data_IF_775333392235
#
_entry.id   IF_775333392235
#
_cell.length_a   1.000
_cell.length_b   1.000
_cell.length_c   1.000
_cell.angle_alpha   90.00
_cell.angle_beta   90.00
_cell.angle_gamma   90.00
#
_symmetry.space_group_name_H-M   'P 1'
#
loop_
_entity.id
_entity.type
_entity.pdbx_description
1 polymer ?
#
# COMPACT_ATOMS: atom_id res chain seq x y z
N UNK A 1 -2.47 16.09 10.36
CA UNK A 1 -1.13 15.67 9.86
C UNK A 1 -1.39 15.42 8.38
N UNK A 2 -0.46 15.64 7.11
CA UNK A 2 -0.29 15.56 5.93
C UNK A 2 0.68 14.14 5.97
N UNK A 3 0.63 14.11 4.18
CA UNK A 3 0.99 12.57 4.25
C UNK A 3 2.62 12.55 4.62
N UNK A 4 3.06 13.56 4.72
CA UNK A 4 5.02 13.25 5.15
C UNK A 4 4.81 13.14 6.25
N UNK A 5 4.01 13.76 7.83
CA UNK A 5 4.22 13.63 8.54
C UNK A 5 3.68 12.27 9.26
N UNK A 6 2.73 11.33 8.14
CA UNK A 6 2.30 9.86 8.39
C UNK A 6 3.49 9.24 8.12
N UNK A 7 3.99 9.49 7.22
CA UNK A 7 5.61 8.48 6.99
C UNK A 7 6.53 8.70 7.71
N UNK A 8 7.09 10.07 8.22
CA UNK A 8 8.13 10.31 9.58
C UNK A 8 6.99 9.27 10.39
N UNK A 9 6.27 9.47 11.08
CA UNK A 9 5.38 8.58 12.10
C UNK A 9 6.04 7.24 12.33
N UNK A 10 6.08 6.77 11.02
CA UNK A 10 6.14 5.04 10.23
C UNK A 10 7.68 5.12 10.58
N UNK A 11 8.74 5.87 10.17
CA UNK A 11 10.01 5.72 10.20
C UNK A 11 10.70 5.93 11.15
N UNK A 12 9.89 6.83 12.59
CA UNK A 12 10.52 7.21 13.69
C UNK A 12 9.99 6.12 14.78
N UNK A 13 8.83 4.96 14.45
CA UNK A 13 8.55 3.99 15.31
C UNK A 13 9.30 3.10 15.46
N UNK A 14 9.95 2.75 14.24
CA UNK A 14 10.93 1.56 14.89
C UNK A 14 12.31 2.16 16.42
N UNK A 15 12.75 3.64 15.43
CA UNK A 15 13.59 3.82 16.54
C UNK A 15 12.96 3.95 17.61
N UNK A 16 11.40 4.36 18.72
CA UNK A 16 10.90 4.18 18.93
C UNK A 16 11.29 3.34 20.10
N UNK A 17 10.60 1.99 19.15
CA UNK A 17 10.33 1.15 19.85
C UNK A 17 11.88 0.47 20.19
N UNK A 18 13.39 0.51 19.57
CA UNK A 18 14.63 0.01 19.88
C UNK A 18 14.96 0.72 21.35
N UNK A 19 14.60 1.92 20.89
CA UNK A 19 14.82 2.95 22.12
C UNK A 19 14.02 2.39 23.70
N UNK A 20 13.08 2.05 23.41
CA UNK A 20 12.08 1.85 23.85
C UNK A 20 12.40 0.35 25.10
N UNK A 21 13.01 -0.89 24.41
CA UNK A 21 13.05 -1.85 24.66
C UNK A 21 14.82 -1.95 24.97
N UNK A 22 15.79 -1.12 24.94
CA UNK A 22 16.86 -1.14 25.88
C UNK A 22 16.88 -0.51 27.00
N UNK A 23 16.10 0.64 27.28
CA UNK A 23 15.04 1.10 28.42
C UNK A 23 14.58 -0.02 29.08
N UNK A 24 14.34 -0.89 28.75
CA UNK A 24 13.45 -1.92 29.54
C UNK A 24 12.30 -1.54 30.51
N UNK A 25 11.63 -0.39 29.03
CA UNK A 25 10.19 0.13 29.49
C UNK A 25 9.18 -0.71 29.62
N UNK A 26 7.42 -0.99 30.74
CA UNK A 26 7.04 -1.60 30.82
C UNK A 26 5.64 -1.58 30.19
N UNK A 27 5.81 -0.20 29.08
CA UNK A 27 4.94 -0.46 27.92
C UNK A 27 5.53 1.44 27.18
N UNK A 28 4.71 1.75 26.04
CA UNK A 28 4.90 3.14 25.26
C UNK A 28 3.59 3.27 25.34
N UNK A 29 3.60 4.58 25.14
CA UNK A 29 2.15 5.23 25.10
C UNK A 29 2.78 6.55 24.02
N UNK A 30 2.29 5.91 22.45
CA UNK A 30 2.04 7.21 21.80
C UNK A 30 1.32 8.58 21.71
N UNK A 31 1.45 9.77 21.65
CA UNK A 31 0.91 10.67 21.55
C UNK A 31 -0.12 10.47 19.95
N UNK A 32 -1.35 10.53 19.70
CA UNK A 32 -2.14 10.79 18.92
C UNK A 32 -1.84 12.06 18.02
N UNK A 33 -1.02 11.62 16.64
CA UNK A 33 -0.77 12.53 15.58
C UNK A 33 -1.63 13.71 15.16
N UNK A 34 -3.26 13.10 15.97
CA UNK A 34 -4.67 13.91 15.37
C UNK A 34 -5.20 14.35 15.72
N UNK A 35 -5.60 15.37 15.82
CA UNK A 35 -6.57 16.39 16.55
C UNK A 35 -7.86 15.80 16.97
N UNK A 36 -8.30 16.93 17.81
CA UNK A 36 -9.99 16.26 18.27
C UNK A 36 -10.30 14.49 18.87
N UNK A 37 -9.41 14.08 19.40
CA UNK A 37 -9.16 13.05 20.01
C UNK A 37 -9.03 11.88 18.67
N UNK A 38 -9.31 12.00 17.63
CA UNK A 38 -9.19 11.06 16.82
C UNK A 38 -8.22 9.97 16.99
N UNK A 39 -8.62 8.59 17.09
CA UNK A 39 -8.08 7.66 17.05
C UNK A 39 -7.62 6.74 15.99
N UNK A 40 -6.65 6.11 16.02
CA UNK A 40 -5.96 5.32 14.49
C UNK A 40 -5.15 4.34 15.20
N UNK A 41 -5.35 3.43 13.56
CA UNK A 41 -4.48 2.28 14.71
C UNK A 41 -3.00 2.42 13.72
N UNK A 42 -2.23 2.50 14.90
CA UNK A 42 -0.52 2.70 14.75
C UNK A 42 -0.03 1.41 14.05
N UNK A 43 0.41 0.88 12.83
CA UNK A 43 0.57 -0.82 12.51
C UNK A 43 2.29 -0.13 12.33
N UNK A 44 2.96 0.62 12.22
CA UNK A 44 4.76 0.65 12.14
C UNK A 44 5.00 0.03 13.40
N UNK A 45 5.88 -1.24 13.33
CA UNK A 45 6.60 -1.91 13.99
C UNK A 45 7.52 -2.45 14.01
N UNK A 46 8.77 -2.98 14.59
CA UNK A 46 10.00 -3.44 14.08
C UNK A 46 9.71 -5.29 13.90
N UNK A 47 8.52 -5.71 14.53
CA UNK A 47 8.27 -7.38 14.42
C UNK A 47 7.06 -7.37 14.63
N UNK A 48 6.56 -8.61 14.05
CA UNK A 48 5.17 -8.99 14.00
C UNK A 48 5.03 -9.58 15.49
N UNK A 49 6.11 -10.22 16.26
CA UNK A 49 5.94 -10.60 17.42
C UNK A 49 6.63 -9.49 18.34
N UNK A 50 5.59 -8.55 18.93
CA UNK A 50 5.74 -7.17 19.69
C UNK A 50 5.52 -7.66 20.97
N UNK A 51 6.16 -7.87 21.92
CA UNK A 51 6.02 -8.13 23.17
C UNK A 51 6.00 -7.12 24.67
N UNK A 52 5.96 -5.71 24.03
CA UNK A 52 5.77 -4.45 25.10
C UNK A 52 4.48 -3.82 24.48
N UNK A 53 3.71 -3.95 25.77
CA UNK A 53 2.58 -3.25 25.38
C UNK A 53 2.75 -1.73 24.78
N UNK A 54 1.77 -1.49 23.91
CA UNK A 54 1.80 0.03 22.78
C UNK A 54 0.28 0.25 22.72
N UNK A 55 0.44 1.57 23.38
CA UNK A 55 -1.18 1.96 23.00
C UNK A 55 -0.89 3.96 22.61
N UNK A 56 -2.35 4.03 21.75
CA UNK A 56 -2.32 5.49 21.36
C UNK A 56 -3.26 6.32 22.43
N UNK A 57 -2.46 7.09 22.64
CA UNK A 57 -3.23 8.53 23.52
C UNK A 57 -3.96 9.21 22.40
N UNK A 58 -4.48 10.00 22.75
CA UNK A 58 -5.70 10.97 21.74
C UNK A 58 -4.95 11.71 22.55
N UNK A 59 -4.46 13.17 21.51
CA UNK A 59 -3.78 14.06 21.63
C UNK A 59 -3.94 14.73 22.49
N UNK A 60 -4.91 15.70 23.30
CA UNK A 60 -5.58 16.25 23.76
C UNK A 60 -5.30 15.51 25.49
N UNK A 61 -5.57 14.42 25.39
CA UNK A 61 -5.22 13.78 26.83
C UNK A 61 -3.79 13.75 27.05
N UNK A 62 -2.75 13.59 25.68
CA UNK A 62 -1.51 13.07 26.05
C UNK A 62 -0.74 14.04 26.46
N UNK A 63 -1.19 15.45 25.82
CA UNK A 63 -0.63 16.84 26.27
C UNK A 63 -1.09 17.20 27.34
N UNK A 64 -2.42 16.89 28.02
CA UNK A 64 -2.82 17.28 29.68
C UNK A 64 -1.65 16.32 30.31
N UNK A 65 -1.50 15.26 30.23
CA UNK A 65 -0.48 14.22 30.70
C UNK A 65 1.22 14.93 30.52
N UNK A 66 1.21 15.28 29.20
CA UNK A 66 2.76 15.79 29.25
C UNK A 66 2.86 17.34 30.55
N UNK A 67 1.65 18.33 30.39
CA UNK A 67 1.87 19.19 31.33
C UNK A 67 1.97 18.76 32.76
N UNK A 68 0.94 17.87 33.07
CA UNK A 68 1.36 17.40 34.36
C UNK A 68 3.01 16.70 34.65
N UNK A 69 3.37 16.12 33.91
CA UNK A 69 4.76 15.81 34.27
C UNK A 69 5.15 16.83 34.19
N UNK A 70 5.07 17.65 33.22
CA UNK A 70 6.27 19.06 33.57
C UNK A 70 6.57 19.63 34.76
N UNK A 71 5.37 19.47 35.03
CA UNK A 71 4.73 20.41 36.30
C UNK A 71 4.79 19.58 37.38
N UNK A 72 4.70 18.71 37.75
CA UNK A 72 4.58 17.81 38.89
C UNK A 72 5.90 16.75 39.13
N UNK A 73 6.89 16.70 38.17
CA UNK A 73 7.89 15.80 38.03
C UNK A 73 7.56 14.51 37.83
N UNK A 74 6.10 14.21 37.92
CA UNK A 74 6.19 12.44 37.71
C UNK A 74 4.29 12.33 37.38
N UNK A 75 3.72 11.41 36.96
CA UNK A 75 2.52 10.94 36.57
C UNK A 75 2.39 9.68 36.74
N UNK A 76 1.66 9.07 37.42
CA UNK A 76 1.15 7.09 37.53
C UNK A 76 -0.05 6.90 36.75
N UNK A 77 0.71 5.84 35.62
CA UNK A 77 -0.79 5.55 34.84
C UNK A 77 -0.97 4.47 34.91
N UNK A 78 -2.32 4.03 34.79
CA UNK A 78 -2.52 2.55 35.39
C UNK A 78 -3.34 2.05 33.44
N UNK A 79 -3.06 1.63 32.90
CA UNK A 79 -3.51 0.41 31.83
C UNK A 79 -3.40 -0.90 31.91
N UNK A 80 -4.86 -1.33 31.44
CA UNK A 80 -5.84 -2.89 31.50
C UNK A 80 -5.75 -2.83 29.94
N UNK A 81 -4.68 -3.66 29.41
CA UNK A 81 -5.25 -4.24 27.94
C UNK A 81 -5.40 -5.52 28.30
N UNK A 82 -6.88 -6.10 27.75
CA UNK A 82 -7.28 -6.90 27.61
C UNK A 82 -6.78 -7.60 25.77
N UNK A 83 -5.71 -8.64 25.85
CA UNK A 83 -5.46 -9.00 24.43
C UNK A 83 -5.98 -10.45 24.26
N UNK A 84 -6.71 -10.59 23.22
CA UNK A 84 -6.91 -12.31 22.79
C UNK A 84 -6.16 -12.18 21.68
N UNK A 85 -5.22 -13.69 21.30
CA UNK A 85 -4.55 -14.04 19.73
C UNK A 85 -4.95 -15.20 19.85
N UNK A 86 -5.86 -14.99 18.45
CA UNK A 86 -6.36 -16.55 17.99
C UNK A 86 -5.32 -17.13 17.16
N UNK A 87 -6.09 -18.57 16.62
CA UNK A 87 -5.09 -19.24 16.07
C UNK A 87 -4.71 -18.52 14.54
N UNK A 88 -4.27 -19.11 14.14
CA UNK A 88 -4.44 -18.86 12.54
C UNK A 88 -5.17 -19.58 11.63
N UNK A 89 -5.70 -18.34 10.62
CA UNK A 89 -7.07 -18.47 10.11
C UNK A 89 -6.61 -18.53 8.37
N UNK A 90 -7.69 -19.11 8.01
CA UNK A 90 -7.13 -19.06 6.18
C UNK A 90 -8.51 -17.74 5.81
N UNK A 91 -7.47 -16.90 4.65
CA UNK A 91 -7.97 -15.41 4.27
C UNK A 91 -7.92 -16.18 2.64
N UNK A 92 -8.41 -15.25 1.68
CA UNK A 92 -8.16 -15.42 0.49
C UNK A 92 -8.60 -14.01 -0.27
N UNK A 93 -7.78 -13.77 -1.95
CA UNK A 93 -7.64 -13.17 -2.07
C UNK A 93 -8.89 -13.26 -3.11
N UNK A 94 -9.68 -11.95 -4.09
CA UNK A 94 -10.17 -12.35 -4.96
C UNK A 94 -10.07 -11.91 -6.35
N UNK A 95 -9.65 -12.54 -7.01
CA UNK A 95 -9.42 -12.36 -8.61
C UNK A 95 -10.18 -12.62 -9.62
N UNK A 96 -10.36 -11.36 -10.94
CA UNK A 96 -11.08 -11.86 -11.66
C UNK A 96 -10.54 -11.25 -12.93
N UNK A 97 -10.97 -11.84 -13.75
CA UNK A 97 -10.50 -11.65 -15.33
C UNK A 97 -11.23 -11.30 -16.57
N UNK A 98 -10.09 -10.45 -17.46
CA UNK A 98 -10.92 -10.28 -18.92
C UNK A 98 -10.04 -10.58 -19.60
N UNK A 99 -10.17 -11.99 -20.38
CA UNK A 99 -9.03 -12.95 -21.10
C UNK A 99 -9.02 -11.93 -22.42
N UNK A 100 -7.72 -11.72 -22.43
CA UNK A 100 -7.04 -11.19 -23.83
C UNK A 100 -7.27 -12.04 -25.06
N UNK A 101 -7.01 -11.10 -26.19
CA UNK A 101 -7.51 -11.69 -27.68
C UNK A 101 -6.20 -11.96 -28.24
N UNK A 102 -5.34 -11.57 -28.28
CA UNK A 102 -4.27 -11.35 -29.20
C UNK A 102 -2.97 -12.37 -28.10
N UNK A 103 -2.77 -12.35 -27.29
CA UNK A 103 -2.20 -12.94 -25.89
C UNK A 103 -2.19 -12.88 -24.41
N UNK A 104 -3.27 -13.66 -24.66
CA UNK A 104 -4.06 -14.09 -23.47
C UNK A 104 -3.17 -14.88 -21.80
N UNK A 105 -2.18 -14.96 -22.81
CA UNK A 105 -1.11 -15.48 -21.49
C UNK A 105 0.07 -14.02 -20.78
N UNK A 106 -0.34 -13.19 -21.24
CA UNK A 106 0.45 -11.82 -21.14
C UNK A 106 -0.75 -10.92 -20.08
N UNK A 107 -0.13 -10.57 -18.85
CA UNK A 107 -1.21 -10.63 -17.88
C UNK A 107 -0.45 -8.99 -17.49
N UNK A 108 -1.81 -7.94 -17.50
CA UNK A 108 -1.93 -6.58 -16.82
C UNK A 108 -2.54 -6.56 -15.28
N UNK A 109 -1.45 -6.58 -14.39
CA UNK A 109 -2.18 -7.02 -13.06
C UNK A 109 -3.11 -5.43 -12.60
N UNK A 110 -4.40 -5.08 -12.59
CA UNK A 110 -5.03 -3.55 -11.28
C UNK A 110 -4.92 -4.30 -10.07
N UNK A 111 -5.07 -4.00 -8.98
CA UNK A 111 -5.61 -4.04 -7.68
C UNK A 111 -5.78 -3.00 -6.63
N UNK A 112 -6.22 -3.56 -5.40
CA UNK A 112 -6.53 -2.80 -4.20
C UNK A 112 -6.99 -3.85 -3.38
N UNK A 113 -6.65 -3.46 -1.94
CA UNK A 113 -6.44 -4.71 -0.85
C UNK A 113 -7.90 -4.27 -0.53
N UNK A 114 -8.61 -5.73 0.04
CA UNK A 114 -10.00 -5.46 -0.21
C UNK A 114 -10.24 -5.74 1.90
N UNK A 115 -9.15 -6.05 2.36
CA UNK A 115 -9.33 -5.94 4.43
C UNK A 115 -8.87 -4.68 4.90
N UNK A 116 -9.48 -4.00 5.96
CA UNK A 116 -9.02 -2.87 6.33
C UNK A 116 -9.36 -2.89 8.14
N UNK A 117 -8.23 -1.98 8.53
CA UNK A 117 -8.95 -1.64 9.76
C UNK A 117 -9.97 -1.07 11.02
N UNK A 118 -10.05 -2.36 11.92
CA UNK A 118 -11.32 -2.19 12.50
C UNK A 118 -11.81 -0.79 13.30
N UNK A 119 -11.31 0.02 13.13
CA UNK A 119 -11.56 1.46 13.87
C UNK A 119 -12.53 2.41 12.98
N UNK A 120 -12.50 2.11 11.77
CA UNK A 120 -13.32 2.77 11.36
C UNK A 120 -14.12 1.69 9.96
N UNK A 121 -14.33 2.19 9.04
CA UNK A 121 -14.75 1.38 8.03
C UNK A 121 -14.01 1.01 6.49
N UNK A 122 -13.16 1.33 7.00
CA UNK A 122 -11.80 0.91 5.40
C UNK A 122 -12.49 1.73 4.24
N UNK A 123 -13.29 3.03 4.46
CA UNK A 123 -13.85 3.52 3.04
C UNK A 123 -12.64 4.30 2.13
N UNK A 124 -12.02 5.31 2.39
CA UNK A 124 -10.67 5.61 1.97
C UNK A 124 -9.55 4.05 1.98
N UNK A 125 -9.64 3.64 2.84
CA UNK A 125 -8.71 2.37 3.09
C UNK A 125 -8.79 0.99 3.36
N UNK A 126 -9.28 0.30 1.98
CA UNK A 126 -9.17 0.61 0.68
C UNK A 126 -10.15 0.31 -0.05
N UNK A 127 -11.75 0.52 0.84
CA UNK A 127 -13.30 -0.44 0.08
C UNK A 127 -13.41 0.40 -1.35
N UNK A 128 -13.14 2.28 -1.28
CA UNK A 128 -13.43 3.04 -2.57
C UNK A 128 -12.74 2.41 -3.79
N UNK A 129 -11.38 2.23 -3.55
CA UNK A 129 -10.65 1.63 -4.60
C UNK A 129 -11.01 0.72 -5.37
N UNK A 130 -11.51 -0.61 -4.10
CA UNK A 130 -11.50 -1.99 -4.33
C UNK A 130 -13.11 -2.11 -5.24
N UNK A 131 -13.92 -1.08 -5.03
CA UNK A 131 -15.16 -0.55 -5.59
C UNK A 131 -15.08 0.26 -7.14
N UNK A 132 -14.04 0.85 -7.01
CA UNK A 132 -13.29 1.13 -8.57
C UNK A 132 -13.06 0.09 -9.56
N UNK A 133 -12.16 -0.94 -8.90
CA UNK A 133 -11.78 -1.85 -9.70
C UNK A 133 -13.05 -3.19 -10.37
N UNK A 134 -13.75 -3.04 -9.01
CA UNK A 134 -15.31 -3.96 -9.30
C UNK A 134 -15.76 -2.99 -10.78
N UNK A 135 -15.98 -1.86 -10.42
CA UNK A 135 -16.66 -0.80 -11.57
C UNK A 135 -16.13 -1.23 -12.62
N UNK A 136 -14.79 -0.81 -13.18
CA UNK A 136 -13.98 -0.83 -13.95
C UNK A 136 -14.15 -1.97 -14.71
N UNK A 137 -14.18 -3.32 -14.18
CA UNK A 137 -14.59 -4.54 -14.92
C UNK A 137 -15.94 -5.14 -15.25
N UNK A 138 -16.66 -4.42 -14.68
CA UNK A 138 -18.14 -3.73 -14.98
C UNK A 138 -18.54 -3.21 -16.07
N UNK A 139 -17.80 -2.13 -16.31
CA UNK A 139 -17.84 -1.19 -17.46
C UNK A 139 -17.15 -1.52 -18.79
N UNK A 140 -15.87 -2.39 -18.39
CA UNK A 140 -15.54 -3.11 -19.60
C UNK A 140 -16.10 -4.49 -20.19
N UNK A 141 -16.77 -5.17 -19.62
CA UNK A 141 -18.37 -5.99 -19.66
C UNK A 141 -19.11 -5.44 -20.86
N UNK A 142 -19.41 -4.52 -19.82
CA UNK A 142 -20.99 -3.52 -20.90
C UNK A 142 -20.30 -3.07 -22.07
N UNK A 143 -18.99 -2.67 -22.01
CA UNK A 143 -18.97 -2.02 -23.24
C UNK A 143 -18.05 -3.54 -24.33
N UNK A 144 -18.10 -4.07 -23.96
CA UNK A 144 -17.69 -5.62 -25.08
C UNK A 144 -15.76 -4.78 -25.25
N UNK A 145 -15.36 -4.44 -24.06
CA UNK A 145 -14.02 -4.24 -23.73
C UNK A 145 -13.13 -5.42 -24.16
N UNK A 146 -12.71 -6.10 -25.06
CA UNK A 146 -11.71 -7.15 -24.89
C UNK A 146 -10.03 -6.53 -25.55
N UNK A 147 -9.53 -6.60 -24.86
CA UNK A 147 -7.36 -6.57 -24.37
C UNK A 147 -7.19 -7.26 -24.99
N UNK A 148 -6.03 -6.85 -25.76
CA UNK A 148 -5.26 -7.40 -26.43
C UNK A 148 -4.15 -8.53 -25.66
N UNK A 149 -4.03 -8.06 -24.13
CA UNK A 149 -3.80 -8.85 -23.04
C UNK A 149 -4.97 -9.32 -21.86
N UNK A 150 -4.40 -10.14 -21.17
CA UNK A 150 -5.77 -10.47 -20.43
C UNK A 150 -5.55 -9.33 -18.99
N UNK A 151 -6.89 -8.90 -19.27
CA UNK A 151 -6.59 -7.69 -17.63
C UNK A 151 -6.93 -8.47 -16.46
N UNK A 152 -6.34 -8.66 -15.20
CA UNK A 152 -6.40 -9.19 -14.43
C UNK A 152 -6.81 -8.27 -12.88
N UNK A 153 -7.95 -8.64 -12.15
CA UNK A 153 -8.16 -7.50 -11.34
C UNK A 153 -7.83 -8.51 -10.12
N UNK A 154 -7.68 -7.48 -8.94
CA UNK A 154 -6.87 -8.31 -7.59
C UNK A 154 -7.20 -7.66 -6.64
N UNK A 155 -8.47 -8.02 -6.01
CA UNK A 155 -8.74 -7.71 -4.65
C UNK A 155 -8.01 -8.54 -3.43
N UNK A 156 -6.70 -8.18 -2.78
CA UNK A 156 -5.62 -8.55 -2.21
C UNK A 156 -6.46 -8.66 -0.79
N UNK A 157 -5.68 -9.41 0.02
CA UNK A 157 -5.78 -9.51 1.42
C UNK A 157 -5.19 -9.49 2.40
N UNK A 158 -5.16 -9.13 3.54
CA UNK A 158 -3.99 -9.65 4.55
C UNK A 158 -3.20 -8.30 3.89
N UNK A 159 -3.48 -7.07 3.37
CA UNK A 159 -2.56 -6.13 2.83
C UNK A 159 -1.82 -5.73 4.33
N UNK A 160 -3.17 -5.04 5.57
CA UNK A 160 -2.28 -4.26 7.11
C UNK A 160 -1.94 -5.57 7.50
N UNK A 161 -1.74 -6.54 7.44
CA UNK A 161 -1.00 -7.32 8.59
C UNK A 161 0.36 -7.74 7.65
N UNK A 162 0.82 -7.49 6.45
CA UNK A 162 2.71 -7.69 5.82
C UNK A 162 2.01 -8.16 4.12
N UNK A 163 1.22 -7.63 3.76
CA UNK A 163 1.14 -8.01 2.29
C UNK A 163 0.78 -9.19 1.78
N UNK A 164 0.11 -10.14 2.73
CA UNK A 164 0.17 -11.88 2.75
C UNK A 164 -0.30 -11.64 1.68
N UNK A 165 -1.35 -11.14 1.06
CA UNK A 165 -2.67 -11.61 -0.05
C UNK A 165 -1.08 -11.44 -1.13
N UNK A 166 -0.67 -10.35 -1.73
CA UNK A 166 0.24 -10.18 -2.68
C UNK A 166 1.20 -11.22 -3.05
N UNK A 167 1.95 -11.58 -1.56
CA UNK A 167 2.79 -12.52 -1.31
C UNK A 167 2.61 -13.81 -1.64
N UNK A 168 1.48 -14.35 -1.36
CA UNK A 168 0.88 -15.74 -1.39
C UNK A 168 0.78 -15.75 -2.46
N UNK A 169 0.13 -14.96 -3.86
CA UNK A 169 0.01 -14.77 -4.97
C UNK A 169 1.34 -14.91 -6.01
N UNK A 170 2.44 -13.74 -5.50
CA UNK A 170 3.51 -13.68 -6.14
C UNK A 170 4.20 -15.33 -6.31
N UNK A 171 4.33 -15.92 -4.66
CA UNK A 171 5.00 -17.24 -4.29
C UNK A 171 3.96 -18.40 -5.76
N UNK A 172 2.94 -18.00 -5.32
CA UNK A 172 1.86 -19.49 -6.09
C UNK A 172 2.25 -19.31 -7.60
N UNK A 173 2.68 -18.20 -7.99
CA UNK A 173 2.43 -17.52 -9.72
C UNK A 173 3.91 -17.46 -9.71
N UNK A 174 5.28 -18.06 -9.40
CA UNK A 174 6.50 -17.57 -9.43
C UNK A 174 6.99 -17.61 -10.95
N UNK A 175 6.42 -19.13 -11.09
CA UNK A 175 7.04 -19.19 -12.95
C UNK A 175 6.57 -18.78 -13.71
N UNK A 176 5.53 -18.34 -13.60
CA UNK A 176 4.26 -17.35 -14.65
C UNK A 176 4.42 -15.47 -14.19
N UNK A 177 5.64 -15.26 -13.68
CA UNK A 177 5.47 -13.74 -13.44
C UNK A 177 5.91 -13.26 -14.46
N UNK A 178 6.81 -14.08 -14.92
CA UNK A 178 7.29 -13.86 -16.50
C UNK A 178 6.56 -13.31 -17.50
N UNK A 179 4.97 -14.02 -17.35
CA UNK A 179 4.46 -13.32 -18.17
C UNK A 179 3.84 -12.19 -17.84
N UNK A 180 3.68 -11.49 -16.60
CA UNK A 180 3.41 -10.47 -15.95
C UNK A 180 3.80 -9.05 -16.55
N UNK A 181 3.26 -8.19 -17.24
CA UNK A 181 3.87 -7.05 -18.07
C UNK A 181 3.97 -5.93 -16.97
N UNK A 182 2.70 -5.42 -16.23
CA UNK A 182 2.74 -4.57 -15.83
C UNK A 182 1.61 -4.73 -14.34
N UNK A 183 2.17 -4.76 -13.16
CA UNK A 183 1.04 -4.61 -12.03
C UNK A 183 0.71 -3.30 -11.59
N UNK A 184 -0.40 -2.82 -11.53
CA UNK A 184 -0.74 -1.25 -10.73
C UNK A 184 -1.27 -1.66 -9.54
N UNK A 185 -1.02 -0.67 -7.85
CA UNK A 185 -1.95 -0.84 -7.22
C UNK A 185 -2.12 0.73 -6.76
N UNK A 186 -3.51 0.63 -6.18
CA UNK A 186 -4.14 1.65 -5.99
C UNK A 186 -4.58 1.86 -4.47
N UNK A 187 -4.19 2.82 -4.06
CA UNK A 187 -4.48 2.68 -2.50
C UNK A 187 -3.92 4.12 -1.17
N UNK A 188 -4.08 5.37 -2.35
CA UNK A 188 -3.86 6.64 -1.41
C UNK A 188 -5.20 7.26 -1.13
N UNK A 189 -6.22 6.63 -0.79
CA UNK A 189 -7.46 6.80 -0.88
C UNK A 189 -7.77 7.73 -2.01
N UNK A 190 -9.43 8.32 -2.25
CA UNK A 190 -10.36 8.76 -3.19
C UNK A 190 -9.58 9.94 -4.11
N UNK A 191 -8.53 10.90 -3.40
CA UNK A 191 -7.89 11.90 -4.13
C UNK A 191 -8.00 11.67 -5.31
N UNK A 192 -7.51 12.67 -6.32
CA UNK A 192 -7.59 12.40 -7.82
C UNK A 192 -6.13 12.20 -7.59
N UNK A 193 -6.12 10.89 -8.86
CA UNK A 193 -4.66 10.54 -9.33
C UNK A 193 -3.88 11.48 -10.46
N UNK A 194 -2.72 11.99 -9.88
CA UNK A 194 -1.65 13.25 -10.65
C UNK A 194 -0.54 12.54 -11.23
N UNK A 195 -0.53 10.77 -11.13
CA UNK A 195 0.85 10.58 -11.79
C UNK A 195 0.99 8.94 -10.75
N UNK A 196 2.04 8.26 -11.25
CA UNK A 196 2.20 7.22 -10.84
C UNK A 196 3.85 7.31 -9.98
N UNK A 197 3.77 6.41 -9.02
CA UNK A 197 5.28 6.00 -8.64
C UNK A 197 5.51 4.39 -9.49
N UNK A 198 7.02 4.61 -10.29
CA UNK A 198 7.40 3.91 -10.54
C UNK A 198 8.38 2.93 -11.03
N UNK A 199 8.63 2.77 -9.36
CA UNK A 199 8.98 1.70 -9.00
C UNK A 199 10.94 1.48 -9.06
N UNK A 200 11.37 2.80 -9.57
CA UNK A 200 12.76 2.78 -9.47
C UNK A 200 13.17 2.40 -10.53
N UNK A 201 12.85 2.56 -11.28
CA UNK A 201 13.00 1.54 -12.86
C UNK A 201 12.73 2.70 -14.06
N UNK A 202 13.49 3.16 -15.03
CA UNK A 202 13.49 4.09 -16.14
C UNK A 202 12.80 3.36 -17.00
N UNK A 203 12.85 2.09 -17.22
CA UNK A 203 12.22 1.32 -18.38
C UNK A 203 10.81 1.31 -18.25
N UNK A 204 10.37 1.14 -17.02
CA UNK A 204 8.76 1.35 -16.98
C UNK A 204 8.08 2.74 -16.35
N UNK A 205 9.05 3.84 -16.08
CA UNK A 205 9.11 5.69 -16.43
C UNK A 205 8.83 5.34 -18.08
N UNK A 206 9.18 5.13 -19.10
CA UNK A 206 9.24 5.79 -19.82
C UNK A 206 8.18 4.54 -20.71
N UNK A 207 7.40 3.77 -20.52
CA UNK A 207 6.72 3.11 -20.96
C UNK A 207 5.01 3.62 -20.07
N UNK A 208 5.95 4.09 -19.09
CA UNK A 208 4.39 4.53 -18.37
C UNK A 208 4.04 6.32 -18.75
N UNK A 209 5.56 6.91 -18.96
CA UNK A 209 5.04 8.31 -19.75
C UNK A 209 4.14 7.99 -21.23
N UNK A 210 4.47 7.21 -21.89
CA UNK A 210 4.07 7.07 -23.06
C UNK A 210 2.73 6.82 -23.27
N UNK A 211 2.15 5.83 -22.07
CA UNK A 211 0.70 5.42 -21.88
C UNK A 211 0.18 6.73 -21.11
N UNK A 212 0.50 7.58 -20.44
CA UNK A 212 -0.31 8.31 -19.72
C UNK A 212 0.03 10.21 -20.81
N UNK A 213 0.80 10.08 -21.63
CA UNK A 213 0.43 10.76 -23.07
C UNK A 213 -0.57 10.46 -23.68
N UNK A 214 -0.90 9.79 -23.87
CA UNK A 214 -2.08 9.62 -24.43
C UNK A 214 -3.75 9.78 -24.45
N UNK A 215 -3.70 9.87 -22.71
CA UNK A 215 -4.71 10.12 -21.93
C UNK A 215 -4.52 11.59 -21.41
N UNK A 216 -3.91 12.71 -21.42
CA UNK A 216 -3.22 13.89 -21.33
C UNK A 216 -4.86 14.85 -20.57
N UNK A 217 -5.64 14.89 -21.63
CA UNK A 217 -7.41 15.41 -20.86
C UNK A 217 -7.85 14.87 -19.59
N UNK A 218 -7.07 14.04 -19.21
CA UNK A 218 -7.55 13.22 -17.54
C UNK A 218 -7.09 14.25 -17.15
N UNK A 219 -5.42 14.81 -17.16
CA UNK A 219 -5.35 15.74 -16.07
C UNK A 219 -3.72 15.52 -16.43
N UNK A 220 -2.77 16.82 -15.56
CA UNK A 220 -1.87 16.80 -15.88
C UNK A 220 -1.11 15.48 -15.08
N UNK A 221 -0.21 14.69 -15.96
CA UNK A 221 0.43 13.55 -14.73
C UNK A 221 1.88 13.72 -14.79
N UNK A 222 2.28 13.68 -13.34
CA UNK A 222 3.49 13.82 -12.91
C UNK A 222 4.43 12.14 -12.85
N UNK A 223 4.75 11.60 -13.57
CA UNK A 223 5.70 10.24 -12.87
C UNK A 223 6.23 10.72 -11.98
N UNK A 224 6.76 9.42 -10.65
CA UNK A 224 7.70 9.99 -10.05
C UNK A 224 8.54 8.60 -9.93
N UNK A 225 9.83 8.74 -10.20
CA UNK A 225 10.71 7.31 -10.22
C UNK A 225 10.98 6.96 -9.20
N UNK A 226 10.39 6.27 -7.86
CA UNK A 226 11.21 5.99 -7.28
C UNK A 226 10.74 4.69 -6.16
N UNK A 227 11.44 3.75 -5.81
CA UNK A 227 10.76 2.67 -5.35
C UNK A 227 10.22 2.76 -4.40
N UNK A 228 9.04 2.17 -4.16
CA UNK A 228 8.17 2.05 -2.78
C UNK A 228 8.15 0.64 -2.21
N UNK A 229 7.86 0.76 -1.23
CA UNK A 229 7.34 -0.58 -0.30
C UNK A 229 5.96 0.33 0.29
N UNK A 230 5.14 0.49 -0.85
CA UNK A 230 4.01 1.07 -0.69
C UNK A 230 2.72 0.64 0.16
N UNK A 231 2.45 -0.94 -0.75
CA UNK A 231 1.19 -1.70 -0.50
C UNK A 231 1.40 -3.39 -1.68
N UNK A 232 0.60 -3.49 -1.65
CA UNK A 232 0.68 -4.82 -2.44
C UNK A 232 1.44 -4.81 -3.86
N UNK A 233 2.15 -3.74 -4.43
CA UNK A 233 3.08 -3.81 -5.37
C UNK A 233 4.18 -4.10 -4.86
N UNK A 234 4.99 -4.50 -3.61
CA UNK A 234 5.97 -4.68 -3.31
C UNK A 234 6.31 -6.35 -3.58
N UNK A 235 5.28 -7.09 -3.14
CA UNK A 235 5.82 -8.41 -3.73
C UNK A 235 6.15 -8.59 -5.44
N UNK A 236 5.62 -8.10 -5.64
CA UNK A 236 5.66 -7.41 -7.50
C UNK A 236 7.09 -7.25 -7.72
N UNK A 237 7.46 -5.80 -7.07
CA UNK A 237 8.91 -5.69 -7.32
C UNK A 237 9.87 -6.65 -6.78
N UNK A 238 9.36 -7.27 -6.01
CA UNK A 238 10.39 -8.16 -5.19
C UNK A 238 10.87 -9.37 -6.03
N UNK A 239 9.91 -9.85 -6.76
CA UNK A 239 9.62 -10.63 -8.05
C UNK A 239 10.82 -10.21 -9.15
N UNK A 240 10.33 -8.44 -9.27
CA UNK A 240 11.31 -8.09 -10.46
C UNK A 240 10.28 -7.38 -11.23
N UNK A 241 9.07 -7.58 -11.36
CA UNK A 241 7.71 -7.48 -12.16
C UNK A 241 7.45 -5.91 -11.96
N UNK A 242 7.38 -5.36 -13.58
CA UNK A 242 7.22 -4.24 -13.71
C UNK A 242 5.47 -3.38 -12.71
N UNK A 243 5.60 -2.34 -11.67
CA UNK A 243 4.51 -1.85 -11.13
C UNK A 243 4.70 -0.50 -10.99
N UNK A 244 3.33 -0.16 -10.57
CA UNK A 244 2.66 0.95 -10.34
C UNK A 244 2.31 1.18 -9.09
N UNK A 245 2.50 2.17 -8.41
CA UNK A 245 1.38 3.09 -7.32
C UNK A 245 0.87 4.27 -8.00
N UNK A 246 -0.51 4.49 -8.02
CA UNK A 246 -1.74 5.19 -7.90
C UNK A 246 -0.99 6.59 -6.86
N UNK A 247 -0.26 7.81 -7.79
CA UNK A 247 0.19 9.02 -6.98
C UNK A 247 -1.29 9.67 -6.51
N UNK A 248 -1.77 9.91 -5.92
CA UNK A 248 -3.16 10.94 -5.46
C UNK A 248 -2.68 12.49 -5.03
N UNK A 249 -3.89 12.73 -4.92
CA UNK A 249 -3.66 13.87 -4.45
C UNK A 249 -4.26 13.81 -3.15
N UNK A 250 -3.30 14.00 -2.11
CA UNK A 250 -3.70 13.82 -0.87
C UNK A 250 -4.92 13.69 -0.04
N UNK A 251 -5.81 14.88 -1.11
CA UNK A 251 -7.05 14.98 -0.28
C UNK A 251 -7.72 14.90 0.90
N UNK A 252 -8.36 13.95 1.58
CA UNK A 252 -8.29 14.25 2.88
C UNK A 252 -7.83 12.83 3.56
N UNK A 253 -6.82 12.16 2.74
CA UNK A 253 -6.77 11.10 3.12
C UNK A 253 -5.72 11.05 4.00
N UNK A 254 -4.60 11.24 4.65
CA UNK A 254 -3.76 11.18 5.62
C UNK A 254 -3.86 11.58 7.22
N UNK A 255 -5.25 12.73 7.07
CA UNK A 255 -5.75 12.64 8.73
C UNK A 255 -7.12 11.71 8.55
N UNK A 256 -7.73 10.35 8.33
CA UNK A 256 -8.32 9.63 8.24
C UNK A 256 -8.03 8.50 8.49
N UNK A 257 -6.72 8.17 7.55
CA UNK A 257 -5.91 7.12 7.53
C UNK A 257 -5.91 5.89 8.81
N UNK A 258 -6.52 4.54 8.49
CA UNK A 258 -6.25 3.95 10.22
C UNK A 258 -7.19 4.59 10.91
N UNK A 259 -7.72 6.10 10.54
CA UNK A 259 -8.26 6.13 11.29
C UNK A 259 -9.95 5.98 11.81
N UNK A 260 -10.68 6.11 13.37
CA UNK A 260 -11.79 5.82 13.62
C UNK A 260 -12.76 6.67 12.52
N UNK A 261 -12.61 7.87 11.62
CA UNK A 261 -13.19 8.02 10.71
C UNK A 261 -12.56 8.16 9.18
N UNK A 262 -12.29 7.47 9.08
CA UNK A 262 -12.27 6.55 7.96
C UNK A 262 -13.57 5.62 7.14
N UNK A 263 -14.70 6.62 7.00
CA UNK A 263 -15.80 6.36 6.32
C UNK A 263 -16.31 6.58 5.43
N UNK A 264 -17.21 6.35 4.89
CA UNK A 264 -17.97 6.25 3.62
C UNK A 264 -17.79 8.08 3.16
N UNK A 265 -18.35 8.66 4.20
CA UNK A 265 -18.58 10.05 4.37
C UNK A 265 -17.07 11.02 4.02
N UNK A 266 -16.30 10.06 3.94
CA UNK A 266 -15.20 10.74 3.24
C UNK A 266 -14.63 10.55 2.07
N UNK A 267 -15.22 9.90 1.32
CA UNK A 267 -15.26 9.54 -0.31
C UNK A 267 -15.48 10.51 -1.23
N UNK A 268 -14.52 10.82 -1.71
CA UNK A 268 -14.52 11.54 -2.85
C UNK A 268 -14.92 11.28 -3.87
N UNK A 269 -16.14 10.70 -4.21
CA UNK A 269 -17.02 10.34 -5.47
C UNK A 269 -16.78 10.63 -6.80
N UNK A 270 -16.15 11.81 -6.82
CA UNK A 270 -15.95 12.85 -8.03
C UNK A 270 -14.81 12.40 -8.59
N UNK A 271 -13.63 12.50 -7.72
CA UNK A 271 -12.23 12.45 -7.88
C UNK A 271 -12.10 10.88 -8.09
N UNK A 272 -13.17 9.51 -7.43
CA UNK A 272 -12.79 8.74 -7.86
C UNK A 272 -13.72 7.90 -9.54
N UNK A 273 -14.67 8.65 -9.57
CA UNK A 273 -15.13 8.55 -11.11
C UNK A 273 -14.06 8.65 -12.06
N UNK A 274 -13.17 9.41 -11.84
CA UNK A 274 -12.18 10.37 -12.84
C UNK A 274 -10.91 9.14 -12.76
N UNK A 275 -10.46 9.12 -11.28
CA UNK A 275 -9.70 7.79 -11.32
C UNK A 275 -9.94 6.70 -11.93
N UNK A 276 -11.63 6.05 -11.86
CA UNK A 276 -11.76 5.23 -12.51
C UNK A 276 -11.65 5.40 -14.36
N UNK A 277 -11.44 5.91 -14.58
CA UNK A 277 -11.45 6.79 -16.23
C UNK A 277 -9.61 6.74 -16.52
N UNK A 278 -8.85 7.08 -15.35
CA UNK A 278 -7.39 7.16 -15.65
C UNK A 278 -7.29 5.67 -15.47
N UNK A 279 -7.48 5.14 -14.30
CA UNK A 279 -7.04 3.88 -13.68
C UNK A 279 -7.23 2.46 -14.96
N UNK A 280 -8.43 2.67 -15.89
CA UNK A 280 -8.98 1.95 -16.73
C UNK A 280 -8.20 2.62 -17.81
N UNK A 281 -7.86 3.31 -18.64
CA UNK A 281 -7.05 3.62 -19.59
C UNK A 281 -5.53 3.40 -19.41
N UNK A 282 -4.84 3.53 -18.26
CA UNK A 282 -3.65 3.15 -18.18
C UNK A 282 -3.64 1.51 -18.04
N UNK A 283 -4.20 0.96 -17.59
CA UNK A 283 -4.78 -0.50 -17.77
C UNK A 283 -4.92 -1.15 -19.25
N UNK A 284 -5.48 -0.30 -20.12
CA UNK A 284 -5.88 -0.47 -21.62
C UNK A 284 -4.67 -0.07 -22.52
N UNK A 285 -4.07 1.11 -21.78
CA UNK A 285 -2.74 1.06 -22.60
C UNK A 285 -1.78 0.37 -22.24
N UNK A 286 -1.24 -0.26 -21.43
CA UNK A 286 -0.23 -1.25 -20.81
C UNK A 286 -1.19 -2.74 -21.76
N UNK A 287 -2.24 -3.16 -21.85
CA UNK A 287 -2.75 -4.07 -22.32
C UNK A 287 -3.10 -4.67 -23.83
N UNK A 288 -2.74 -3.24 -24.52
CA UNK A 288 -3.18 -3.16 -25.92
C UNK A 288 -2.00 -2.62 -26.56
N UNK A 289 -0.74 -2.16 -25.92
CA UNK A 289 0.57 -1.95 -26.25
C UNK A 289 1.54 -3.53 -26.37
N UNK A 290 1.40 -3.63 -27.77
CA UNK A 290 2.07 -5.13 -27.37
C UNK A 290 3.56 -4.88 -28.16
N UNK A 291 4.14 -3.75 -28.06
CA UNK A 291 5.11 -3.11 -28.23
C UNK A 291 5.68 -3.05 -26.64
N UNK A 292 5.21 -2.77 -26.02
CA UNK A 292 5.64 -2.98 -24.54
C UNK A 292 5.92 -4.68 -23.97
N UNK A 293 7.46 -4.16 -23.82
CA UNK A 293 8.42 -5.47 -22.98
C UNK A 293 9.42 -4.88 -21.54
N UNK A 294 8.56 -5.17 -20.50
CA UNK A 294 9.21 -4.99 -19.07
C UNK A 294 9.50 -6.23 -18.87
N UNK A 295 10.92 -6.88 -19.06
CA UNK A 295 11.27 -8.04 -18.46
C UNK A 295 11.24 -7.92 -16.85
N UNK A 296 11.37 -9.27 -16.51
CA UNK A 296 11.62 -9.24 -15.08
C UNK A 296 13.13 -8.95 -14.62
N UNK A 297 13.00 -7.67 -13.61
CA UNK A 297 14.38 -8.20 -12.57
C UNK A 297 14.72 -9.36 -12.29
N UNK A 298 15.99 -9.62 -12.60
CA UNK A 298 16.96 -10.69 -11.82
C UNK A 298 17.29 -10.08 -9.98
N UNK A 299 17.36 -10.86 -9.31
CA UNK A 299 17.52 -11.21 -7.49
C UNK A 299 18.80 -10.28 -7.98
N UNK A 300 19.96 -10.01 -8.60
CA UNK A 300 21.30 -9.16 -8.43
C UNK A 300 20.63 -7.34 -8.41
N UNK A 301 19.85 -7.54 -9.93
CA UNK A 301 19.35 -6.31 -9.96
C UNK A 301 18.66 -5.49 -9.01
N UNK A 302 17.79 -6.83 -8.09
CA UNK A 302 17.00 -5.90 -7.16
C UNK A 302 17.91 -5.90 -5.76
N UNK A 303 18.68 -6.37 -5.79
CA UNK A 303 19.59 -6.25 -4.70
C UNK A 303 19.98 -4.48 -5.18
N UNK A 304 21.08 -4.21 -6.22
CA UNK A 304 21.27 -2.93 -6.74
C UNK A 304 20.27 -2.17 -5.90
N UNK A 305 19.18 -2.69 -6.45
CA UNK A 305 18.06 -0.97 -6.60
C UNK A 305 17.63 -1.00 -4.90
N UNK A 306 18.00 -1.96 -4.18
CA UNK A 306 17.89 -2.03 -2.65
C UNK A 306 19.10 -1.24 -2.39
N UNK A 307 20.18 -1.84 -2.52
CA UNK A 307 21.63 -0.63 -2.13
C UNK A 307 21.49 1.12 -2.55
N UNK A 308 21.23 1.07 -3.35
CA UNK A 308 21.13 2.64 -3.70
C UNK A 308 19.88 3.67 -3.16
N UNK A 309 19.00 3.09 -2.34
CA UNK A 309 17.95 3.63 -2.40
C UNK A 309 17.58 3.47 -1.19
N UNK A 310 16.47 4.13 -0.49
CA UNK A 310 16.11 3.66 1.21
C UNK A 310 15.35 2.38 1.08
N UNK A 311 15.09 1.95 0.46
CA UNK A 311 14.37 0.26 0.13
C UNK A 311 14.42 -0.65 1.64
N UNK A 312 16.06 -0.66 2.02
CA UNK A 312 16.04 -1.25 3.04
C UNK A 312 15.12 -0.81 4.44
N UNK A 313 15.18 0.45 4.73
CA UNK A 313 14.99 1.16 5.53
C UNK A 313 13.46 1.32 5.48
N UNK A 314 12.74 1.20 4.48
CA UNK A 314 10.85 1.15 3.78
C UNK A 314 10.59 -0.38 4.52
N UNK A 315 11.82 -1.49 4.09
CA UNK A 315 11.86 -2.63 4.29
C UNK A 315 11.72 -3.05 6.17
N UNK A 316 12.43 -2.35 6.52
CA UNK A 316 12.98 -2.51 8.39
C UNK A 316 11.04 -1.83 8.99
N UNK A 317 10.97 -1.19 8.26
CA UNK A 317 9.65 -0.36 8.90
C UNK A 317 8.56 -1.20 8.92
N UNK A 318 8.09 -1.79 7.92
CA UNK A 318 7.23 -2.96 7.69
C UNK A 318 7.27 -3.94 7.85
N UNK A 319 7.18 -4.44 9.53
CA UNK A 319 7.18 -5.49 10.24
C UNK A 319 7.86 -6.47 9.91
N UNK A 320 9.18 -6.24 10.01
CA UNK A 320 10.05 -7.42 9.69
C UNK A 320 9.99 -8.17 8.09
N UNK A 321 9.69 -7.36 7.54
CA UNK A 321 9.75 -7.93 6.02
C UNK A 321 11.53 -7.72 5.40
N UNK A 322 12.26 -6.92 5.72
CA UNK A 322 13.64 -7.29 5.31
C UNK A 322 14.24 -7.69 5.89
N UNK A 323 14.31 -8.73 6.95
CA UNK A 323 14.56 -10.01 7.45
C UNK A 323 13.98 -11.30 6.91
N UNK A 324 12.76 -11.48 6.52
CA UNK A 324 12.37 -12.26 5.35
C UNK A 324 12.97 -12.30 3.74
N UNK A 325 13.05 -11.17 3.45
CA UNK A 325 13.80 -11.03 1.87
C UNK A 325 15.43 -11.25 1.54
N UNK A 326 15.79 -10.89 2.97
CA UNK A 326 17.82 -11.22 3.46
C UNK A 326 17.49 -12.52 3.52
N UNK A 327 16.44 -13.05 4.26
CA UNK A 327 16.65 -14.93 4.69
C UNK A 327 16.11 -15.40 2.86
N UNK A 328 15.62 -14.97 1.90
CA UNK A 328 15.29 -15.68 1.32
C UNK A 328 14.14 -16.07 0.93
N UNK A 329 13.32 -16.13 2.01
CA UNK A 329 11.68 -16.26 2.80
C UNK A 329 10.76 -15.45 2.01
N UNK A 330 11.07 -14.55 0.97
CA UNK A 330 10.23 -13.53 0.50
C UNK A 330 10.92 -12.97 -0.42
N UNK A 331 9.93 -13.01 -2.06
CA UNK A 331 10.99 -12.40 -3.10
C UNK A 331 11.41 -13.95 -3.71
N UNK A 332 11.99 -13.25 -5.47
CA UNK A 332 12.81 -13.70 -5.81
C UNK A 332 13.83 -14.17 -5.23
N UNK A 333 14.52 -15.25 -5.27
CA UNK A 333 15.96 -16.59 -5.31
C UNK A 333 16.15 -15.76 -6.35
#
# INVERSE_FOLDING_TARGET
>A
VDLDGLFKEYADAVLIEDLAYEADVKGVVYMSSRPMRLLYRHNASRSFENTLPMIIMAREDAKRCLRTLRNDGSLALWVKIDVRKGEPYKSYNVIGEIEGSERPEEVVIIGAHLDSWGLGTGANDNGCNVAMMIDIARQMIKLDIKPKRTVRFALWNGEELGLYGSMAYTDNNEPQLGNHIMTMSVDIGSGQITGFFTGGRPDVLEATNKVVGKITELGPFTNIDIPLVGTDNFDFMMHGVGNLIGNHDPANYAPNYHAESDTYDKVDLKSLKINSAIVAAVTLGFANDLSLSLPRQSRKEIEELVKSTDLEQQMRSMMGIWDQWKEGKRGRQ
#
